data_IF_692404218976
#
_entry.id   IF_692404218976
#
_cell.length_a   1.000
_cell.length_b   1.000
_cell.length_c   1.000
_cell.angle_alpha   90.00
_cell.angle_beta   90.00
_cell.angle_gamma   90.00
#
_symmetry.space_group_name_H-M   'P 1'
#
loop_
_entity.id
_entity.type
_entity.pdbx_description
1 polymer ?
#
# COMPACT_ATOMS: atom_id res chain seq x y z
N UNK A 1 -15.20 9.09 -31.11
CA UNK A 1 -16.40 9.55 -30.01
C UNK A 1 -16.59 8.91 -28.71
N UNK A 2 -15.97 9.42 -27.42
CA UNK A 2 -16.05 8.71 -26.26
C UNK A 2 -17.15 10.20 -25.59
N UNK A 3 -18.35 9.15 -24.69
CA UNK A 3 -19.34 9.96 -24.32
C UNK A 3 -18.49 9.82 -22.72
N UNK A 4 -18.53 11.16 -21.83
CA UNK A 4 -18.18 11.49 -20.67
C UNK A 4 -18.92 12.59 -20.30
N UNK A 5 -19.91 11.55 -19.48
CA UNK A 5 -21.34 11.95 -18.61
C UNK A 5 -22.20 12.63 -20.21
N UNK A 6 -22.72 13.35 -19.61
CA UNK A 6 -24.15 14.29 -20.58
C UNK A 6 -23.40 15.07 -21.62
N UNK A 7 -21.71 15.28 -21.69
CA UNK A 7 -21.49 16.18 -22.17
C UNK A 7 -20.75 15.46 -23.19
N UNK A 8 -20.90 16.00 -24.96
CA UNK A 8 -19.84 15.28 -25.96
C UNK A 8 -18.52 16.42 -25.66
N UNK A 9 -17.52 15.42 -26.37
CA UNK A 9 -16.09 16.02 -26.22
C UNK A 9 -15.87 15.30 -27.65
N UNK A 10 -15.40 16.73 -28.01
CA UNK A 10 -14.40 16.24 -29.47
C UNK A 10 -13.39 15.61 -29.57
N UNK A 11 -13.65 14.93 -30.48
CA UNK A 11 -12.33 13.59 -30.67
C UNK A 11 -11.04 14.20 -30.69
N UNK A 12 -10.56 15.28 -31.29
CA UNK A 12 -9.35 16.30 -31.08
C UNK A 12 -8.67 16.30 -30.24
N UNK A 13 -9.59 16.37 -29.00
CA UNK A 13 -8.83 16.51 -27.73
C UNK A 13 -9.10 15.17 -26.96
N UNK A 14 -10.02 14.29 -26.79
CA UNK A 14 -9.54 12.93 -27.21
C UNK A 14 -8.35 12.36 -27.02
N UNK A 15 -8.44 12.28 -28.05
CA UNK A 15 -6.60 12.12 -29.27
C UNK A 15 -5.45 12.88 -28.07
N UNK A 16 -5.90 13.66 -27.59
CA UNK A 16 -4.30 14.19 -26.70
C UNK A 16 -4.29 13.78 -25.32
N UNK A 17 -5.59 12.93 -25.29
CA UNK A 17 -5.56 12.66 -23.32
C UNK A 17 -5.81 11.12 -23.54
N UNK A 18 -4.68 10.47 -23.98
CA UNK A 18 -5.49 8.76 -23.78
C UNK A 18 -5.81 8.03 -22.43
N UNK A 19 -5.69 8.66 -21.41
CA UNK A 19 -6.44 8.36 -20.06
C UNK A 19 -7.57 8.56 -19.82
N UNK A 20 -7.85 9.68 -20.66
CA UNK A 20 -9.65 9.57 -20.65
C UNK A 20 -10.96 8.48 -20.93
N UNK A 21 -10.16 7.86 -22.14
CA UNK A 21 -11.13 6.98 -22.47
C UNK A 21 -10.59 5.93 -21.58
N UNK A 22 -9.43 5.70 -20.90
CA UNK A 22 -9.59 4.64 -19.98
C UNK A 22 -10.62 4.73 -18.32
N UNK A 23 -10.26 6.08 -18.28
CA UNK A 23 -11.56 6.80 -17.10
C UNK A 23 -12.87 6.53 -17.14
N UNK A 24 -12.98 6.79 -18.73
CA UNK A 24 -14.25 6.52 -18.85
C UNK A 24 -15.05 4.93 -18.71
N UNK A 25 -14.35 4.14 -19.34
CA UNK A 25 -14.59 2.98 -19.60
C UNK A 25 -14.98 2.37 -17.91
N UNK A 26 -13.75 2.40 -16.66
CA UNK A 26 -13.93 2.44 -15.67
C UNK A 26 -15.28 2.93 -14.92
N UNK A 27 -15.37 4.13 -15.44
CA UNK A 27 -16.80 4.83 -14.77
C UNK A 27 -18.44 4.10 -14.98
N UNK A 28 -18.01 3.90 -16.58
CA UNK A 28 -19.35 3.18 -17.22
C UNK A 28 -19.44 1.86 -16.63
N UNK A 29 -17.93 0.58 -16.50
CA UNK A 29 -19.02 -0.70 -15.80
C UNK A 29 -18.83 -0.26 -14.59
N UNK A 30 -18.48 0.29 -13.98
CA UNK A 30 -19.43 0.35 -12.37
C UNK A 30 -20.39 1.01 -12.12
N UNK A 31 -20.88 1.81 -13.40
CA UNK A 31 -22.47 2.16 -12.61
C UNK A 31 -23.34 1.08 -13.46
N UNK A 32 -22.80 0.85 -14.65
CA UNK A 32 -23.53 -0.09 -15.63
C UNK A 32 -23.90 -1.70 -14.59
N UNK A 33 -22.97 -2.15 -13.80
CA UNK A 33 -23.16 -3.41 -12.78
C UNK A 33 -24.03 -2.98 -11.61
N UNK A 34 -23.92 -1.51 -11.04
CA UNK A 34 -24.60 -1.07 -9.89
C UNK A 34 -26.33 -1.20 -10.49
N UNK A 35 -26.72 -1.02 -11.63
CA UNK A 35 -27.90 -0.75 -12.33
C UNK A 35 -28.64 -2.13 -12.62
N UNK A 36 -27.79 -2.80 -13.22
CA UNK A 36 -27.85 -4.17 -13.25
C UNK A 36 -28.38 -5.09 -12.09
N UNK A 37 -27.73 -5.34 -11.24
CA UNK A 37 -27.34 -6.28 -9.82
C UNK A 37 -28.56 -5.31 -9.26
N UNK A 38 -29.44 -4.20 -9.37
CA UNK A 38 -30.36 -2.89 -8.62
C UNK A 38 -31.82 -4.31 -9.33
N UNK A 39 -32.28 -3.78 -10.75
CA UNK A 39 -32.88 -4.04 -11.90
C UNK A 39 -33.43 -5.92 -11.25
N UNK A 40 -32.12 -6.66 -11.29
CA UNK A 40 -31.75 -7.97 -11.45
C UNK A 40 -32.23 -8.16 -10.19
N UNK A 41 -32.11 -7.58 -8.97
CA UNK A 41 -32.51 -8.17 -7.45
C UNK A 41 -33.79 -7.70 -7.36
N UNK A 42 -34.45 -6.42 -7.49
CA UNK A 42 -35.54 -6.00 -7.53
C UNK A 42 -36.93 -7.05 -8.44
N UNK A 43 -36.59 -7.17 -9.76
CA UNK A 43 -37.49 -7.85 -10.43
C UNK A 43 -37.24 -9.61 -9.72
N UNK A 44 -36.67 -9.78 -9.26
CA UNK A 44 -36.34 -11.59 -8.70
C UNK A 44 -37.37 -11.71 -7.66
N UNK A 45 -37.22 -10.26 -6.57
CA UNK A 45 -38.16 -10.39 -5.42
C UNK A 45 -39.79 -9.70 -5.63
N UNK A 46 -40.25 -8.74 -6.68
CA UNK A 46 -41.22 -8.78 -7.02
C UNK A 46 -41.71 -10.06 -7.57
N UNK A 47 -41.04 -10.75 -8.39
CA UNK A 47 -41.55 -12.39 -9.12
C UNK A 47 -41.94 -13.48 -8.34
N UNK A 48 -41.21 -13.59 -7.20
CA UNK A 48 -41.39 -14.04 -6.11
C UNK A 48 -42.02 -13.81 -5.20
N UNK A 49 -42.38 -12.41 -4.87
CA UNK A 49 -43.57 -12.15 -3.94
C UNK A 49 -45.22 -12.23 -5.28
N UNK A 50 -45.22 -12.06 -6.25
CA UNK A 50 -46.01 -12.59 -7.17
C UNK A 50 -46.49 -13.96 -7.20
N UNK A 51 -45.85 -14.86 -7.53
CA UNK A 51 -45.47 -15.99 -7.52
C UNK A 51 -46.03 -16.87 -6.34
N UNK A 52 -45.94 -16.44 -4.97
CA UNK A 52 -46.19 -16.67 -3.79
C UNK A 52 -47.54 -16.46 -3.09
N UNK A 53 -48.06 -14.86 -3.81
CA UNK A 53 -49.32 -14.53 -3.38
C UNK A 53 -50.52 -15.27 -4.50
N UNK A 54 -50.39 -15.95 -5.70
CA UNK A 54 -51.09 -16.83 -6.31
C UNK A 54 -51.26 -18.05 -5.79
N UNK A 55 -50.28 -18.36 -4.82
CA UNK A 55 -50.68 -19.70 -4.23
C UNK A 55 -51.09 -19.50 -2.48
N UNK A 56 -51.21 -18.76 -1.98
CA UNK A 56 -51.42 -18.34 -1.04
C UNK A 56 -51.54 -17.42 -0.28
N UNK A 57 -53.07 -16.53 -0.52
CA UNK A 57 -53.29 -15.36 -0.33
C UNK A 57 -53.05 -14.63 1.54
N UNK A 58 -52.50 -13.79 1.73
CA UNK A 58 -51.68 -13.46 2.62
C UNK A 58 -52.04 -11.70 2.89
N UNK A 59 -52.56 -11.47 4.06
CA UNK A 59 -52.74 -10.21 4.19
C UNK A 59 -51.66 -9.09 4.29
N UNK A 60 -51.19 -8.03 3.86
CA UNK A 60 -49.98 -7.01 4.21
C UNK A 60 -49.08 -7.07 4.59
N UNK A 61 -49.85 -7.13 6.27
CA UNK A 61 -49.02 -6.89 7.34
C UNK A 61 -47.78 -7.56 7.97
N UNK A 62 -47.77 -9.08 7.33
CA UNK A 62 -47.03 -9.78 7.85
C UNK A 62 -45.48 -9.81 6.50
N UNK A 63 -45.61 -9.28 5.47
CA UNK A 63 -44.61 -9.07 4.71
C UNK A 63 -43.65 -8.27 5.18
N UNK A 64 -43.86 -7.35 5.98
CA UNK A 64 -42.74 -6.20 6.20
C UNK A 64 -42.07 -7.36 7.68
N UNK A 65 -42.51 -7.82 8.58
CA UNK A 65 -42.20 -8.77 9.58
C UNK A 65 -41.13 -9.82 9.27
N UNK A 66 -42.08 -10.55 8.14
CA UNK A 66 -40.54 -11.95 7.55
C UNK A 66 -39.31 -11.43 6.81
N UNK A 67 -39.88 -10.35 6.50
CA UNK A 67 -38.76 -9.93 5.70
C UNK A 67 -37.31 -9.52 6.54
N UNK A 68 -37.84 -8.54 7.23
CA UNK A 68 -36.81 -8.47 8.66
C UNK A 68 -36.07 -8.93 9.73
N UNK A 69 -36.69 -10.61 9.75
CA UNK A 69 -36.35 -11.50 10.68
C UNK A 69 -35.85 -12.41 9.53
N UNK A 70 -36.40 -12.96 8.21
CA UNK A 70 -35.29 -13.22 6.87
C UNK A 70 -33.99 -13.15 6.90
N UNK A 71 -33.65 -11.03 6.84
CA UNK A 71 -32.70 -10.77 6.63
C UNK A 71 -31.78 -11.10 7.49
N UNK A 72 -32.07 -11.53 8.96
CA UNK A 72 -31.47 -11.92 10.26
C UNK A 72 -30.77 -12.87 10.30
N UNK A 73 -31.73 -13.99 9.80
CA UNK A 73 -31.37 -15.49 9.72
C UNK A 73 -30.33 -15.68 8.47
N UNK A 74 -30.46 -14.73 7.39
CA UNK A 74 -30.16 -15.12 6.01
C UNK A 74 -28.49 -14.47 6.24
N UNK A 75 -28.37 -13.52 7.09
CA UNK A 75 -26.49 -13.17 7.06
C UNK A 75 -26.02 -14.25 8.19
N UNK A 76 -26.43 -14.84 8.67
CA UNK A 76 -26.33 -16.11 9.62
C UNK A 76 -25.75 -17.27 8.87
N UNK A 77 -26.76 -17.11 7.75
CA UNK A 77 -26.57 -18.61 7.16
C UNK A 77 -25.60 -18.49 5.68
N UNK A 78 -25.18 -17.28 4.91
CA UNK A 78 -24.60 -17.07 4.20
C UNK A 78 -23.08 -17.11 4.37
N UNK A 79 -22.99 -16.91 5.61
CA UNK A 79 -21.32 -17.45 6.14
C UNK A 79 -20.96 -18.57 5.99
N UNK A 80 -21.72 -19.54 5.88
CA UNK A 80 -21.44 -21.20 6.24
C UNK A 80 -21.60 -21.96 5.24
N UNK A 81 -22.79 -21.54 4.17
CA UNK A 81 -22.89 -22.22 2.98
C UNK A 81 -21.65 -21.75 1.83
N UNK A 82 -20.92 -20.44 1.96
CA UNK A 82 -20.16 -19.96 0.41
C UNK A 82 -19.20 -20.77 0.70
N UNK A 83 -18.31 -21.31 1.69
CA UNK A 83 -17.00 -21.66 1.56
C UNK A 83 -16.76 -22.88 0.76
N UNK A 84 -17.63 -23.48 -0.07
CA UNK A 84 -17.40 -24.74 -0.29
C UNK A 84 -17.34 -25.15 -2.01
N UNK A 85 -17.46 -23.94 -2.87
CA UNK A 85 -17.09 -24.31 -4.03
C UNK A 85 -16.24 -23.10 -5.00
N UNK A 86 -14.89 -23.11 -5.42
CA UNK A 86 -14.42 -22.03 -6.22
C UNK A 86 -13.39 -21.07 -5.55
N UNK A 87 -12.07 -21.20 -4.93
CA UNK A 87 -11.15 -20.24 -4.86
C UNK A 87 -11.25 -20.17 -6.24
N UNK A 88 -10.63 -18.90 -6.99
CA UNK A 88 -9.46 -18.42 -6.38
C UNK A 88 -9.87 -16.80 -6.21
N UNK A 89 -9.40 -15.72 -5.31
CA UNK A 89 -9.23 -14.52 -5.83
C UNK A 89 -9.76 -13.71 -4.82
N UNK A 90 -9.45 -13.60 -3.57
CA UNK A 90 -9.40 -12.58 -2.74
C UNK A 90 -9.20 -13.02 -1.40
N UNK A 91 -7.84 -13.10 -0.33
CA UNK A 91 -7.49 -13.21 0.63
C UNK A 91 -8.02 -12.55 1.25
N UNK A 92 -8.94 -12.67 2.35
CA UNK A 92 -9.87 -11.78 3.86
C UNK A 92 -8.68 -12.41 5.08
N UNK A 93 -8.15 -11.63 5.57
CA UNK A 93 -8.87 -11.22 7.27
C UNK A 93 -8.95 -12.77 8.00
N UNK A 94 -7.92 -13.34 8.83
CA UNK A 94 -7.69 -13.96 9.60
C UNK A 94 -7.96 -13.05 10.95
N UNK A 95 -9.35 -13.42 11.80
CA UNK A 95 -9.61 -13.25 12.40
C UNK A 95 -9.21 -14.55 13.37
N UNK A 96 -7.87 -14.52 14.14
CA UNK A 96 -7.07 -15.44 15.18
C UNK A 96 -7.79 -15.49 16.44
N UNK A 97 -8.11 -16.27 17.04
CA UNK A 97 -8.58 -16.64 18.19
C UNK A 97 -7.26 -16.72 19.00
N UNK A 98 -7.61 -16.10 20.12
CA UNK A 98 -6.82 -15.85 21.44
C UNK A 98 -5.68 -16.86 22.21
N UNK A 99 -6.02 -18.30 21.66
CA UNK A 99 -5.54 -19.49 22.56
C UNK A 99 -4.26 -20.41 22.10
N UNK A 100 -3.58 -19.48 20.54
CA UNK A 100 -2.29 -20.27 20.48
C UNK A 100 -1.26 -19.44 20.49
N UNK A 101 -1.10 -18.32 20.56
CA UNK A 101 -0.34 -17.09 20.99
C UNK A 101 0.82 -17.03 21.82
N UNK A 102 0.81 -18.02 22.78
CA UNK A 102 1.95 -18.50 24.14
C UNK A 102 2.62 -19.60 23.85
N UNK A 103 2.35 -20.77 22.70
CA UNK A 103 3.68 -21.92 22.31
C UNK A 103 4.66 -21.55 21.40
N UNK A 104 3.88 -20.40 20.22
CA UNK A 104 4.93 -20.05 19.21
C UNK A 104 6.28 -19.18 20.11
N UNK A 105 6.15 -19.01 21.30
CA UNK A 105 7.43 -17.51 21.76
C UNK A 105 8.38 -18.42 21.84
N UNK A 106 7.99 -19.88 22.57
CA UNK A 106 9.36 -20.77 22.97
C UNK A 106 10.31 -21.27 21.71
N UNK A 107 9.80 -21.26 20.45
CA UNK A 107 10.46 -21.97 19.33
C UNK A 107 11.17 -20.65 18.58
N UNK A 108 11.12 -19.71 19.07
CA UNK A 108 11.67 -18.66 18.08
C UNK A 108 13.06 -18.57 18.46
N UNK A 109 13.50 -18.42 19.54
CA UNK A 109 14.86 -18.16 20.35
C UNK A 109 16.24 -18.28 20.25
N UNK A 110 16.68 -19.59 19.04
CA UNK A 110 17.61 -20.67 18.87
C UNK A 110 18.43 -20.29 17.57
N UNK A 111 17.59 -19.55 16.83
CA UNK A 111 17.90 -19.22 14.75
C UNK A 111 18.47 -18.13 15.21
N UNK A 112 18.72 -16.81 16.00
CA UNK A 112 19.04 -15.23 15.54
C UNK A 112 20.93 -15.12 15.45
N UNK A 113 21.41 -16.07 15.20
CA UNK A 113 22.76 -15.37 15.02
C UNK A 113 23.89 -15.43 14.10
N UNK A 114 22.65 -15.87 13.19
CA UNK A 114 24.22 -16.08 11.83
C UNK A 114 23.19 -15.30 10.43
N UNK A 115 22.41 -14.45 10.55
CA UNK A 115 21.38 -14.30 9.54
C UNK A 115 21.73 -12.65 8.95
N UNK A 116 22.54 -11.68 9.83
CA UNK A 116 22.65 -10.07 9.02
C UNK A 116 23.21 -9.53 8.25
N UNK A 117 24.32 -10.51 8.21
CA UNK A 117 25.78 -9.77 6.88
C UNK A 117 25.19 -9.71 5.05
N UNK A 118 24.37 -11.42 5.45
CA UNK A 118 24.13 -12.18 4.29
C UNK A 118 22.61 -11.43 3.40
N UNK A 119 22.00 -10.23 4.77
CA UNK A 119 20.94 -9.88 4.09
C UNK A 119 21.14 -8.40 3.87
N UNK A 120 21.76 -7.32 4.18
CA UNK A 120 22.66 -6.00 3.35
C UNK A 120 23.07 -6.41 2.21
N UNK A 121 23.85 -7.13 1.96
CA UNK A 121 24.03 -7.83 0.55
C UNK A 121 22.94 -7.71 -0.49
N UNK A 122 21.68 -8.79 -0.04
CA UNK A 122 20.73 -8.95 -0.74
C UNK A 122 19.78 -7.61 -0.87
N UNK A 123 19.97 -6.38 0.22
CA UNK A 123 19.32 -5.34 0.01
C UNK A 123 20.06 -4.46 -0.67
N UNK A 124 21.14 -4.34 -1.25
CA UNK A 124 21.85 -3.66 -2.03
C UNK A 124 21.30 -3.77 -3.23
N UNK A 125 21.61 -2.46 -3.92
CA UNK A 125 21.48 -1.85 -5.36
C UNK A 125 20.55 -0.84 -5.10
N UNK A 126 19.45 -0.56 -6.62
CA UNK A 126 18.62 -0.06 -6.95
C UNK A 126 17.15 0.18 -6.26
N UNK A 127 16.68 1.22 -5.91
CA UNK A 127 15.25 0.99 -5.07
C UNK A 127 14.63 2.33 -5.90
N UNK A 128 13.33 2.05 -6.00
CA UNK A 128 12.57 3.20 -6.56
C UNK A 128 11.54 3.53 -5.39
N UNK A 129 11.18 4.97 -5.05
CA UNK A 129 10.19 4.86 -3.76
C UNK A 129 8.99 4.90 -4.33
N UNK A 130 7.93 3.96 -4.20
CA UNK A 130 6.52 3.78 -5.01
C UNK A 130 5.35 4.93 -4.13
N UNK A 131 5.44 5.27 -2.69
CA UNK A 131 4.67 5.15 -1.98
C UNK A 131 4.80 5.17 -0.79
N UNK A 132 4.51 6.97 -0.07
CA UNK A 132 4.39 6.75 1.56
C UNK A 132 3.43 7.06 2.10
N UNK A 133 2.86 6.53 3.05
CA UNK A 133 1.97 6.93 4.35
C UNK A 133 2.59 7.37 5.41
N UNK A 134 1.90 8.72 5.79
CA UNK A 134 2.51 9.55 6.55
C UNK A 134 1.40 10.42 6.98
N UNK A 135 1.42 10.82 8.10
CA UNK A 135 0.61 12.22 8.95
C UNK A 135 1.38 13.61 9.12
N UNK A 136 2.98 13.29 8.43
CA UNK A 136 3.51 14.67 8.06
C UNK A 136 2.92 15.60 7.54
N UNK A 137 2.62 16.96 7.71
CA UNK A 137 2.03 18.21 7.43
C UNK A 137 2.71 18.71 6.09
N UNK A 138 4.11 18.39 6.31
CA UNK A 138 4.08 18.74 4.66
C UNK A 138 4.16 18.02 3.61
N UNK A 139 3.62 16.66 3.66
CA UNK A 139 3.27 15.16 2.75
C UNK A 139 1.79 16.13 2.59
N UNK A 140 0.97 16.25 4.09
CA UNK A 140 -0.47 17.07 3.65
C UNK A 140 -0.81 17.65 2.84
N UNK A 141 0.15 18.63 2.79
CA UNK A 141 0.22 19.98 2.29
C UNK A 141 0.44 19.75 0.41
N UNK A 142 1.81 19.45 0.81
CA UNK A 142 2.95 19.32 -0.66
C UNK A 142 2.26 18.02 -1.29
N UNK A 143 1.52 16.93 -0.91
CA UNK A 143 1.75 15.80 -1.94
C UNK A 143 1.42 15.88 -3.45
N UNK A 144 1.04 17.28 -3.82
CA UNK A 144 1.03 17.36 -5.71
C UNK A 144 2.48 17.30 -6.11
N UNK A 145 3.22 17.71 -5.27
CA UNK A 145 4.77 18.26 -5.72
C UNK A 145 5.68 17.20 -5.44
N UNK A 146 5.25 16.06 -4.96
CA UNK A 146 5.94 15.05 -4.84
C UNK A 146 6.74 14.70 -5.94
N UNK A 147 8.36 14.55 -5.86
CA UNK A 147 9.12 14.13 -6.91
C UNK A 147 9.72 12.61 -6.68
N UNK A 148 9.91 11.96 -8.23
CA UNK A 148 10.45 10.72 -8.28
C UNK A 148 11.93 10.67 -7.24
N UNK A 149 11.89 9.84 -7.02
CA UNK A 149 12.99 9.45 -5.48
C UNK A 149 13.46 7.99 -5.66
N UNK A 150 14.52 7.98 -5.96
CA UNK A 150 15.23 6.48 -6.47
C UNK A 150 16.11 7.20 -5.15
N UNK A 151 17.05 5.72 -4.39
CA UNK A 151 17.69 5.18 -3.65
C UNK A 151 18.95 4.24 -4.16
N UNK A 152 20.15 4.24 -3.65
CA UNK A 152 20.57 2.96 -4.09
C UNK A 152 21.43 2.51 -3.04
N UNK A 153 21.43 1.76 -2.11
CA UNK A 153 21.89 0.98 -1.11
C UNK A 153 22.94 0.46 -1.10
N UNK A 154 24.00 0.64 -0.70
CA UNK A 154 25.36 -0.24 -0.54
C UNK A 154 25.62 -0.36 0.49
N UNK A 155 27.01 -1.37 0.66
CA UNK A 155 27.45 -1.93 2.01
C UNK A 155 28.61 -0.75 2.34
N UNK A 156 28.80 -0.58 3.69
CA UNK A 156 30.16 0.31 3.34
C UNK A 156 31.13 -0.83 3.28
N UNK A 157 32.24 -0.15 2.67
CA UNK A 157 33.60 -0.58 2.38
C UNK A 157 34.57 -0.35 3.64
N UNK A 158 34.41 0.07 4.71
CA UNK A 158 35.26 0.85 5.51
C UNK A 158 35.44 -0.51 6.71
N UNK A 159 36.28 -1.14 7.29
CA UNK A 159 36.65 -2.39 7.30
C UNK A 159 35.81 -1.94 9.20
N UNK A 160 35.78 -1.28 9.97
CA UNK A 160 35.20 -0.81 10.94
C UNK A 160 33.75 -0.90 11.20
N UNK A 161 32.76 -0.66 9.95
CA UNK A 161 31.90 -0.34 9.70
C UNK A 161 31.02 -0.74 8.40
N UNK A 162 31.71 -2.33 8.59
CA UNK A 162 30.93 -3.38 7.26
C UNK A 162 29.63 -3.74 7.45
N UNK A 163 29.20 -3.52 8.85
CA UNK A 163 27.72 -3.89 8.88
C UNK A 163 27.16 -2.75 8.99
N UNK A 164 27.43 -1.27 8.41
CA UNK A 164 26.27 -0.38 8.03
C UNK A 164 25.53 -0.17 6.75
N UNK A 165 24.62 0.68 6.52
CA UNK A 165 24.30 0.93 5.23
C UNK A 165 24.10 2.28 4.37
N UNK A 166 24.68 2.17 3.46
CA UNK A 166 25.26 3.55 2.97
C UNK A 166 24.39 3.52 2.28
N UNK A 167 23.07 4.59 2.00
CA UNK A 167 22.11 4.97 1.14
C UNK A 167 22.24 6.09 0.18
N UNK A 168 22.21 6.31 -0.41
CA UNK A 168 22.49 7.41 -1.50
C UNK A 168 20.82 7.88 -2.31
N UNK A 169 20.35 8.75 -2.09
CA UNK A 169 18.99 9.23 -2.06
C UNK A 169 19.29 10.01 -3.22
N UNK A 170 18.60 9.87 -4.71
CA UNK A 170 18.69 10.70 -5.44
C UNK A 170 17.18 11.22 -5.77
N UNK A 171 17.08 12.25 -5.79
CA UNK A 171 15.35 13.03 -5.83
C UNK A 171 15.72 14.73 -6.64
N UNK A 172 14.59 15.22 -7.12
CA UNK A 172 14.66 16.37 -7.62
C UNK A 172 13.94 17.38 -6.35
N UNK A 173 14.56 18.88 -6.53
CA UNK A 173 14.42 19.66 -5.87
C UNK A 173 14.61 21.05 -6.89
N UNK A 174 13.16 21.44 -6.85
CA UNK A 174 13.16 22.55 -7.75
C UNK A 174 13.73 22.52 -9.49
N UNK A 175 13.02 21.54 -10.05
CA UNK A 175 13.89 20.89 -10.72
C UNK A 175 15.56 20.59 -11.15
N UNK A 176 15.71 20.26 -10.10
CA UNK A 176 17.26 20.32 -10.37
C UNK A 176 17.17 18.49 -9.10
N UNK A 177 18.52 17.87 -9.97
CA UNK A 177 18.77 16.41 -9.51
C UNK A 177 19.78 16.75 -8.38
N UNK A 178 19.28 16.24 -6.49
CA UNK A 178 19.97 15.89 -5.67
C UNK A 178 20.80 14.86 -5.51
N UNK A 179 21.65 14.48 -4.68
CA UNK A 179 22.22 13.05 -4.56
C UNK A 179 22.33 13.83 -2.85
N UNK A 180 21.90 12.98 -1.54
CA UNK A 180 21.67 12.77 -0.24
C UNK A 180 22.46 11.85 0.19
N UNK A 181 23.61 11.63 0.50
CA UNK A 181 24.57 10.75 0.76
C UNK A 181 24.13 10.34 2.83
N UNK A 182 23.60 9.40 3.11
CA UNK A 182 23.11 8.37 4.41
C UNK A 182 23.87 7.69 5.13
N UNK A 183 24.35 7.30 6.12
CA UNK A 183 24.84 6.47 6.46
C UNK A 183 24.16 5.99 7.99
N UNK A 184 23.22 4.84 7.59
CA UNK A 184 22.44 3.90 8.70
C UNK A 184 23.20 3.06 9.41
N UNK A 185 23.53 3.11 10.37
CA UNK A 185 23.93 2.45 11.84
C UNK A 185 23.29 1.60 11.98
N UNK A 186 24.32 0.22 12.03
CA UNK A 186 22.73 -1.35 12.62
C UNK A 186 22.76 -1.14 13.81
N UNK A 187 21.91 -1.15 14.13
CA UNK A 187 21.53 -1.65 15.48
C UNK A 187 21.47 -3.15 16.53
N UNK A 188 21.63 -3.19 17.95
CA UNK A 188 22.04 -4.74 17.91
C UNK A 188 20.42 -5.66 17.68
N UNK A 189 19.40 -4.80 17.40
CA UNK A 189 17.88 -5.50 16.39
C UNK A 189 17.90 -5.55 15.28
N UNK A 190 18.25 -7.18 14.60
CA UNK A 190 18.26 -6.94 13.12
C UNK A 190 17.60 -6.57 12.41
N UNK A 191 17.67 -5.74 11.38
CA UNK A 191 16.91 -5.53 10.25
C UNK A 191 16.47 -3.79 11.16
N UNK A 192 16.94 -3.52 11.75
CA UNK A 192 16.79 -1.73 12.34
C UNK A 192 17.88 -1.30 12.35
N UNK A 193 18.21 -0.19 12.06
CA UNK A 193 19.16 0.57 11.24
C UNK A 193 18.63 1.85 12.20
N UNK A 194 19.63 3.11 12.94
CA UNK A 194 20.01 3.95 12.92
C UNK A 194 20.92 5.16 12.28
N UNK A 195 19.51 6.05 11.90
CA UNK A 195 20.54 7.19 11.19
C UNK A 195 20.74 8.74 12.23
N UNK A 196 21.65 9.16 12.59
CA UNK A 196 22.14 10.33 12.87
C UNK A 196 21.85 11.68 12.05
N UNK A 197 20.50 12.22 12.32
CA UNK A 197 20.28 13.31 11.08
C UNK A 197 21.79 14.38 11.94
N UNK A 198 21.86 15.17 10.70
CA UNK A 198 22.92 16.50 11.02
C UNK A 198 22.21 17.64 11.76
N UNK A 199 22.66 18.39 12.56
CA UNK A 199 22.41 19.12 13.64
C UNK A 199 20.97 18.81 14.36
N UNK A 200 20.21 18.16 13.93
CA UNK A 200 19.70 17.09 15.27
C UNK A 200 19.70 16.36 16.23
N UNK A 201 19.01 16.69 17.39
CA UNK A 201 19.86 16.02 18.80
C UNK A 201 19.34 14.23 18.29
N UNK A 202 18.16 14.38 17.76
CA UNK A 202 16.94 13.55 17.43
C UNK A 202 17.24 12.38 16.31
N UNK A 203 17.65 10.97 16.58
CA UNK A 203 17.66 9.75 15.50
C UNK A 203 16.38 9.45 15.24
N UNK A 204 17.04 9.31 13.62
CA UNK A 204 15.55 8.53 12.67
C UNK A 204 15.71 6.87 12.81
N UNK A 205 15.10 5.65 13.52
CA UNK A 205 14.80 4.60 13.55
C UNK A 205 14.18 4.08 12.19
N UNK A 206 15.11 3.53 11.48
CA UNK A 206 14.60 2.64 10.74
C UNK A 206 14.44 1.20 10.16
N UNK A 207 13.36 0.54 10.23
CA UNK A 207 13.35 -0.87 10.53
C UNK A 207 13.29 -1.55 8.66
N UNK A 208 13.61 -2.56 8.18
CA UNK A 208 12.71 -3.81 7.03
C UNK A 208 12.10 -4.01 7.86
N UNK A 209 10.82 -3.85 7.43
CA UNK A 209 9.73 -4.91 8.30
C UNK A 209 9.50 -5.73 6.94
N UNK A 210 9.06 -5.80 5.48
CA UNK A 210 8.90 -6.54 4.92
C UNK A 210 9.63 -6.43 3.13
N UNK A 211 10.53 -7.42 2.87
CA UNK A 211 10.89 -7.77 1.93
C UNK A 211 11.58 -9.10 1.20
N UNK A 212 11.28 -8.94 -0.13
CA UNK A 212 11.30 -10.46 -1.08
C UNK A 212 12.90 -10.10 -1.58
N UNK A 213 13.46 -8.82 -1.04
CA UNK A 213 14.62 -8.65 -1.89
C UNK A 213 15.21 -8.15 -3.35
N UNK A 214 14.08 -8.56 -3.74
CA UNK A 214 13.89 -9.04 -5.33
C UNK A 214 12.93 -8.16 -5.99
N UNK A 215 11.48 -7.36 -5.59
CA UNK A 215 10.46 -6.98 -5.82
C UNK A 215 10.21 -5.83 -5.20
N UNK A 216 10.44 -5.68 -4.17
CA UNK A 216 9.87 -4.63 -3.07
C UNK A 216 10.18 -4.73 -1.76
N UNK A 217 10.41 -3.85 -0.89
CA UNK A 217 10.63 -3.61 0.17
C UNK A 217 9.77 -2.35 0.95
N UNK A 218 9.10 -2.51 2.20
CA UNK A 218 8.46 -2.09 3.11
C UNK A 218 9.16 -1.38 4.54
N UNK A 219 9.56 -0.28 4.34
CA UNK A 219 10.51 0.29 5.38
C UNK A 219 9.78 1.19 6.11
N UNK A 220 9.86 1.26 7.35
CA UNK A 220 9.18 2.10 8.36
C UNK A 220 10.01 2.73 9.05
N UNK A 221 10.12 3.82 9.33
CA UNK A 221 10.53 5.12 9.81
C UNK A 221 9.83 5.93 10.84
N UNK A 222 10.42 5.97 12.73
CA UNK A 222 10.07 6.30 13.30
C UNK A 222 10.95 7.59 14.02
N UNK A 223 10.20 8.69 13.90
CA UNK A 223 10.81 9.99 14.40
C UNK A 223 9.89 10.74 15.63
N UNK A 224 9.94 10.59 16.78
CA UNK A 224 9.35 11.14 18.13
C UNK A 224 8.18 10.73 18.29
N UNK A 225 7.70 9.19 18.24
CA UNK A 225 6.66 8.47 18.04
C UNK A 225 6.00 9.05 17.19
N UNK A 226 6.61 9.31 16.05
CA UNK A 226 5.91 9.36 14.41
C UNK A 226 5.79 8.40 13.77
N UNK A 227 5.48 7.68 13.26
CA UNK A 227 5.87 6.83 12.35
C UNK A 227 5.45 6.94 10.56
N UNK A 228 6.18 6.66 9.40
CA UNK A 228 6.18 6.79 8.52
C UNK A 228 6.59 5.45 7.19
N UNK A 229 6.01 5.11 6.73
CA UNK A 229 6.36 4.18 6.06
C UNK A 229 6.56 4.14 4.53
N UNK A 230 7.11 3.42 3.85
CA UNK A 230 7.40 3.66 3.02
C UNK A 230 8.17 2.21 2.16
N UNK A 231 6.94 2.25 0.77
CA UNK A 231 7.30 1.44 -0.39
C UNK A 231 7.99 1.76 -1.14
N UNK A 232 9.19 0.92 -1.16
CA UNK A 232 10.17 0.58 -2.09
C UNK A 232 9.77 -0.62 -3.24
N UNK A 233 10.21 -0.53 -4.52
CA UNK A 233 9.99 -1.15 -5.52
C UNK A 233 11.42 -1.31 -6.03
N UNK A 234 12.43 -2.64 -6.59
CA UNK A 234 12.79 -2.62 -7.68
C UNK A 234 12.75 -2.28 -9.05
N UNK A 235 11.49 -1.97 -9.26
CA UNK A 235 10.79 -1.65 -10.78
C UNK A 235 10.10 -0.40 -10.07
N UNK A 236 9.92 1.01 -11.35
CA UNK A 236 9.00 1.82 -11.03
C UNK A 236 7.68 1.35 -10.76
N UNK A 237 7.02 0.52 -10.57
CA UNK A 237 5.85 0.21 -10.61
C UNK A 237 6.33 -1.34 -9.99
N UNK A 238 4.33 -1.84 -8.97
CA UNK A 238 4.78 -3.26 -8.43
C UNK A 238 3.58 -3.76 -8.68
N UNK A 239 3.18 -4.92 -8.42
CA UNK A 239 2.03 -5.26 -8.30
C UNK A 239 0.97 -5.16 -7.24
N UNK A 240 -0.55 -5.21 -7.80
CA UNK A 240 -1.44 -4.45 -6.90
C UNK A 240 -1.32 -5.57 -5.57
N UNK A 241 -1.13 -6.48 -5.57
CA UNK A 241 -0.70 -7.24 -3.59
C UNK A 241 -0.12 -6.69 -3.20
N UNK A 242 1.08 -6.33 -3.56
CA UNK A 242 2.34 -5.63 -3.08
C UNK A 242 1.67 -3.94 -2.48
N UNK A 243 0.79 -3.35 -3.50
CA UNK A 243 -0.39 -2.44 -2.53
C UNK A 243 -0.97 -2.37 -1.65
N UNK A 244 -1.76 -3.82 -1.97
CA UNK A 244 -2.61 -3.98 -0.67
C UNK A 244 -2.12 -4.58 0.66
N UNK A 245 -0.59 -4.64 0.38
CA UNK A 245 0.34 -5.54 1.45
C UNK A 245 0.60 -3.79 2.23
N UNK A 246 1.06 -3.15 1.58
CA UNK A 246 1.20 -1.57 1.95
C UNK A 246 0.29 -0.97 3.10
N UNK A 247 -0.97 -0.96 1.87
CA UNK A 247 -2.48 -0.53 2.89
C UNK A 247 -2.66 -0.71 4.08
N UNK A 248 -2.09 -2.22 4.31
CA UNK A 248 -2.56 -3.12 5.31
C UNK A 248 -1.51 -2.99 6.18
N UNK A 249 -0.15 -3.17 6.39
CA UNK A 249 0.96 -2.39 7.55
C UNK A 249 0.53 -0.89 7.47
N UNK A 250 0.19 0.23 7.08
CA UNK A 250 -0.78 1.89 6.91
C UNK A 250 -1.83 1.39 7.90
N UNK A 251 -2.27 0.70 7.73
CA UNK A 251 -4.13 0.70 8.11
C UNK A 251 -3.72 -0.02 9.93
N UNK A 252 -2.58 -0.92 9.90
CA UNK A 252 -1.94 -1.49 11.37
C UNK A 252 -1.22 -0.40 12.52
N UNK A 253 -1.11 0.68 11.24
CA UNK A 253 -0.42 1.18 12.19
C UNK A 253 -1.05 2.55 12.77
N UNK A 254 -2.40 2.58 12.56
CA UNK A 254 -3.42 3.90 12.76
C UNK A 254 -3.09 4.81 11.38
N UNK A 255 -2.86 4.49 10.12
CA UNK A 255 -2.48 5.70 9.11
C UNK A 255 -3.75 5.50 8.19
N UNK A 256 -4.50 6.25 7.90
CA UNK A 256 -6.06 6.33 7.57
C UNK A 256 -4.95 5.89 5.90
N UNK A 257 -5.98 5.63 4.71
CA UNK A 257 -5.53 5.32 3.39
C UNK A 257 -5.51 6.54 2.89
N UNK A 258 -6.31 7.65 3.51
CA UNK A 258 -6.41 8.74 2.89
C UNK A 258 -5.17 9.70 2.92
N UNK A 259 -4.06 9.00 4.01
CA UNK A 259 -2.70 9.71 4.21
C UNK A 259 -0.90 8.48 3.42
N UNK A 260 -1.94 7.96 2.14
CA UNK A 260 -1.58 7.66 1.74
C UNK A 260 -0.45 8.14 0.15
N UNK A 261 0.62 8.72 -0.04
CA UNK A 261 0.95 9.15 -1.38
C UNK A 261 1.95 9.17 -2.15
N UNK A 262 1.09 8.52 -3.52
CA UNK A 262 1.68 7.78 -4.44
C UNK A 262 2.76 8.72 -4.71
N UNK A 263 3.78 8.19 -5.12
CA UNK A 263 4.95 8.81 -5.78
C UNK A 263 5.16 8.91 -7.44
N UNK A 264 5.47 9.44 -8.23
CA UNK A 264 5.90 10.17 -9.85
C UNK A 264 6.54 8.33 -10.12
N UNK A 265 5.96 8.39 -11.09
CA UNK A 265 6.60 6.59 -12.03
C UNK A 265 7.43 7.61 -12.83
N UNK A 266 8.28 8.44 -13.17
CA UNK A 266 8.70 8.71 -13.96
C UNK A 266 9.45 10.20 -13.21
N UNK A 267 10.63 11.01 -13.96
CA UNK A 267 11.56 12.04 -13.83
C UNK A 267 12.71 11.88 -13.11
N UNK A 268 12.34 10.14 -12.77
CA UNK A 268 13.82 9.99 -12.16
C UNK A 268 15.12 10.47 -11.80
N UNK A 269 16.27 10.44 -11.31
CA UNK A 269 17.67 11.55 -11.41
C UNK A 269 18.67 10.46 -11.43
N UNK A 270 19.10 9.89 -12.61
CA UNK A 270 20.65 8.89 -12.45
C UNK A 270 22.00 9.51 -11.85
N UNK A 271 22.32 10.57 -11.65
CA UNK A 271 23.15 11.67 -10.83
C UNK A 271 22.96 12.20 -11.00
N UNK A 272 23.62 13.50 -9.85
CA UNK A 272 24.03 14.72 -9.21
C UNK A 272 25.51 15.43 -10.09
N UNK A 273 25.26 16.26 -10.41
CA UNK A 273 26.51 17.19 -9.98
C UNK A 273 27.28 17.32 -8.39
N UNK A 274 28.67 17.91 -8.58
CA UNK A 274 29.13 18.28 -7.58
C UNK A 274 28.59 19.18 -6.80
N UNK A 275 27.96 20.11 -7.13
CA UNK A 275 27.46 21.23 -6.11
C UNK A 275 26.16 20.46 -5.23
N UNK A 276 25.02 19.71 -6.21
CA UNK A 276 24.08 19.28 -5.52
C UNK A 276 24.22 18.01 -4.95
N UNK A 277 25.41 17.67 -3.91
CA UNK A 277 25.26 16.74 -3.10
C UNK A 277 25.21 17.27 -1.45
N UNK A 278 24.96 16.56 -0.97
CA UNK A 278 24.24 16.65 0.90
C UNK A 278 25.26 15.36 1.05
N UNK A 279 25.92 15.97 1.76
CA UNK A 279 26.61 14.74 2.50
C UNK A 279 26.18 14.59 3.92
N UNK A 280 25.57 13.80 4.69
CA UNK A 280 25.05 13.32 5.66
C UNK A 280 25.94 12.32 6.44
N UNK A 281 27.08 11.68 6.14
CA UNK A 281 27.21 10.64 6.17
C UNK A 281 29.04 10.82 7.30
N UNK A 282 29.16 12.37 7.44
CA UNK A 282 30.32 12.94 8.29
C UNK A 282 29.67 13.30 9.69
N UNK A 283 28.78 12.48 10.41
CA UNK A 283 28.33 13.02 11.74
C UNK A 283 28.83 12.08 13.07
#
# INVERSE_FOLDING_TARGET
MVTVGLSRVDDAVAAKHPGLSEYAGCQSHAFMKGIGTFITGTGAALFTQKLLNTRLPYPLQWSILISVETARYLSGVVDCLGVARRQIRCGCELTMNSVYMWESIKAGAMLASVGTEGRIIKFAGQWYLLSVASECNYLKANNHRVEATTIKAARSTKPRETENLLVHTLRKMDGICWEIKQQYRKNKINGRFILKVRGSIRQLDMVVAETDYENYAILYYQRQKKITIKLYGRGKTAKDDIYRKFDGHASNQGIDLLYIYPFPTYGFCEKADQFHILDETSS
#
